data_IF_410811000067
#
_entry.id   IF_410811000067
#
_cell.length_a   1.000
_cell.length_b   1.000
_cell.length_c   1.000
_cell.angle_alpha   90.00
_cell.angle_beta   90.00
_cell.angle_gamma   90.00
#
_symmetry.space_group_name_H-M   'P 1'
#
loop_
_entity.id
_entity.type
_entity.pdbx_description
1 polymer ?
#
# COMPACT_ATOMS: atom_id res chain seq x y z
N UNK A 1 -5.21 -43.46 -14.74
CA UNK A 1 -4.18 -42.33 -13.99
C UNK A 1 -4.90 -42.63 -12.54
N UNK A 2 -3.85 -42.96 -11.69
CA UNK A 2 -4.73 -42.99 -9.77
C UNK A 2 -4.41 -41.49 -9.76
N UNK A 3 -5.79 -41.20 -9.09
CA UNK A 3 -5.88 -39.32 -8.37
C UNK A 3 -5.41 -40.08 -7.34
N UNK A 4 -4.35 -39.13 -6.26
CA UNK A 4 -4.01 -39.45 -5.01
C UNK A 4 -4.59 -37.74 -4.17
N UNK A 5 -5.57 -37.99 -3.29
CA UNK A 5 -6.29 -37.31 -2.80
C UNK A 5 -5.30 -37.20 -1.24
N UNK A 6 -4.80 -35.87 -0.75
CA UNK A 6 -4.21 -35.89 0.45
C UNK A 6 -5.44 -34.57 1.52
N UNK A 7 -5.67 -34.98 2.23
CA UNK A 7 -6.25 -34.34 3.73
C UNK A 7 -5.35 -33.64 4.59
N UNK A 8 -5.08 -32.58 4.31
CA UNK A 8 -3.90 -31.90 5.03
C UNK A 8 -4.30 -30.56 6.00
N UNK A 9 -3.99 -29.81 7.14
CA UNK A 9 -4.27 -28.61 7.81
C UNK A 9 -3.72 -27.49 6.50
N UNK A 10 -4.27 -26.30 5.66
CA UNK A 10 -3.37 -25.59 4.35
C UNK A 10 -2.78 -25.03 5.65
N UNK A 11 -1.70 -25.56 6.55
CA UNK A 11 -1.06 -24.77 7.44
C UNK A 11 0.92 -24.03 6.50
N UNK A 12 1.32 -23.09 6.36
CA UNK A 12 2.79 -22.60 5.74
C UNK A 12 3.24 -22.18 6.89
N UNK A 13 4.56 -22.04 6.94
CA UNK A 13 5.43 -21.13 7.70
C UNK A 13 5.56 -19.93 6.86
N UNK A 14 5.54 -19.12 8.01
CA UNK A 14 5.59 -17.81 7.10
C UNK A 14 6.30 -16.94 7.87
N UNK A 15 7.79 -17.01 7.82
CA UNK A 15 8.96 -15.68 8.25
C UNK A 15 8.58 -14.66 7.94
N UNK A 16 8.30 -14.31 6.51
CA UNK A 16 7.70 -12.73 5.90
C UNK A 16 7.07 -13.07 5.40
N UNK A 17 6.63 -11.54 4.98
CA UNK A 17 5.20 -11.37 4.23
C UNK A 17 5.48 -10.09 3.44
N UNK A 18 5.14 -10.79 1.91
CA UNK A 18 4.66 -9.12 1.00
C UNK A 18 4.30 -7.74 1.24
N UNK A 19 4.29 -7.06 0.90
CA UNK A 19 4.11 -5.46 1.32
C UNK A 19 2.29 -5.36 1.25
N UNK A 20 2.14 -6.10 0.09
CA UNK A 20 0.95 -6.34 -0.59
C UNK A 20 -0.10 -6.99 0.26
N UNK A 21 0.77 -8.55 1.01
CA UNK A 21 0.17 -9.20 1.79
C UNK A 21 -0.52 -8.82 3.20
N UNK A 22 0.25 -7.83 3.96
CA UNK A 22 -0.10 -7.05 4.50
C UNK A 22 -0.99 -5.93 4.99
N UNK A 23 -1.39 -5.43 3.32
CA UNK A 23 -2.55 -4.24 3.29
C UNK A 23 -3.48 -4.74 3.76
N UNK A 24 -3.83 -3.70 4.64
CA UNK A 24 -5.32 -3.57 5.65
C UNK A 24 -5.04 -4.21 6.91
N UNK A 25 -3.73 -5.18 7.40
CA UNK A 25 -3.64 -5.69 8.31
C UNK A 25 -3.01 -4.03 9.41
N UNK A 26 -3.07 -4.59 10.69
CA UNK A 26 -2.37 -3.72 11.45
C UNK A 26 -1.74 -4.79 12.68
N UNK A 27 -0.07 -4.31 12.72
CA UNK A 27 0.73 -4.95 12.97
C UNK A 27 1.12 -4.67 14.79
N UNK A 28 1.11 -4.72 15.41
CA UNK A 28 1.47 -4.38 16.75
C UNK A 28 2.22 -4.92 17.67
N UNK A 29 3.38 -5.75 16.96
CA UNK A 29 4.41 -6.01 17.25
C UNK A 29 5.93 -5.41 16.51
N UNK A 30 7.12 -5.59 16.98
CA UNK A 30 7.81 -5.09 16.32
C UNK A 30 8.13 -5.91 14.49
N UNK A 31 8.09 -4.87 13.33
CA UNK A 31 8.29 -5.29 12.10
C UNK A 31 9.92 -4.88 11.39
N UNK A 32 9.91 -5.43 10.82
CA UNK A 32 11.50 -5.30 9.88
C UNK A 32 10.80 -5.32 8.57
N UNK A 33 11.36 -4.26 7.88
CA UNK A 33 11.07 -3.69 6.54
C UNK A 33 11.82 -3.85 5.49
N UNK A 34 12.09 -5.01 4.94
CA UNK A 34 13.27 -4.70 4.08
C UNK A 34 13.08 -4.34 2.56
N UNK A 35 12.98 -2.54 2.31
CA UNK A 35 12.52 -2.54 1.18
C UNK A 35 12.94 -2.23 0.11
N UNK A 36 14.63 -2.94 -0.05
CA UNK A 36 15.02 -3.29 -1.40
C UNK A 36 15.72 -1.94 -1.98
N UNK A 37 16.31 -1.81 -3.51
CA UNK A 37 16.59 -0.58 -3.84
C UNK A 37 15.60 0.63 -4.37
N UNK A 38 14.71 0.04 -4.68
CA UNK A 38 13.95 0.69 -5.66
C UNK A 38 12.31 0.56 -5.16
N UNK A 39 11.45 1.28 -5.19
CA UNK A 39 9.86 0.96 -5.00
C UNK A 39 9.42 0.66 -6.20
N UNK A 40 9.11 -0.36 -5.89
CA UNK A 40 8.22 -0.98 -7.45
C UNK A 40 7.15 -0.61 -8.03
N UNK A 41 7.00 -0.35 -6.77
CA UNK A 41 4.76 0.79 -7.05
C UNK A 41 4.68 1.51 -6.02
N UNK A 42 3.96 3.00 -6.11
CA UNK A 42 3.36 3.61 -6.12
C UNK A 42 3.25 3.33 -4.44
N UNK A 43 3.78 3.73 -3.06
CA UNK A 43 3.21 3.95 -1.51
C UNK A 43 3.23 2.60 -1.08
N UNK A 44 4.20 1.69 -2.13
CA UNK A 44 4.82 0.44 -1.08
C UNK A 44 5.30 0.87 -0.10
N UNK A 45 6.14 1.43 -0.07
CA UNK A 45 7.04 1.83 1.18
C UNK A 45 5.72 2.51 2.48
N UNK A 46 5.41 3.11 2.04
CA UNK A 46 3.99 4.05 3.02
C UNK A 46 3.21 2.95 3.55
N UNK A 47 2.96 1.94 2.45
CA UNK A 47 2.04 0.76 3.33
C UNK A 47 2.09 -0.08 4.04
N UNK A 48 4.08 -0.33 4.11
CA UNK A 48 4.59 -0.98 5.25
C UNK A 48 5.06 -0.04 6.40
N UNK A 49 5.23 1.14 6.34
CA UNK A 49 5.46 2.28 7.48
C UNK A 49 3.99 2.07 8.27
N UNK A 50 2.70 1.95 7.49
CA UNK A 50 1.45 2.70 8.24
C UNK A 50 0.82 0.93 8.73
N UNK A 51 1.68 0.01 9.00
CA UNK A 51 1.46 -1.36 9.55
C UNK A 51 1.79 -1.72 10.70
N UNK A 52 2.55 -0.52 11.39
CA UNK A 52 3.35 -0.37 12.73
C UNK A 52 1.86 0.28 13.23
N UNK A 53 1.85 -0.03 14.32
CA UNK A 53 1.09 0.89 15.61
C UNK A 53 2.14 2.19 16.20
N UNK A 54 3.37 1.69 16.25
CA UNK A 54 4.18 2.80 16.76
C UNK A 54 5.74 2.41 15.38
N UNK A 55 6.18 3.59 16.24
CA UNK A 55 7.47 4.35 15.21
C UNK A 55 8.57 3.49 15.69
N UNK A 56 8.45 3.30 17.44
CA UNK A 56 9.33 2.41 18.11
C UNK A 56 9.40 0.90 17.40
N UNK A 57 8.45 0.39 16.85
CA UNK A 57 8.52 -0.77 16.62
C UNK A 57 8.42 -1.13 14.99
N UNK A 58 9.53 -0.27 14.28
CA UNK A 58 10.23 -0.37 13.27
C UNK A 58 11.07 -0.86 12.85
N UNK A 59 12.30 -1.52 12.71
CA UNK A 59 13.21 -1.94 12.30
C UNK A 59 13.09 -1.75 10.64
N UNK A 60 14.18 -0.85 10.15
CA UNK A 60 14.92 -1.33 8.65
C UNK A 60 16.23 -2.01 8.15
N UNK A 61 15.81 -3.07 7.50
CA UNK A 61 17.00 -3.28 6.91
C UNK A 61 17.21 -3.43 5.54
N UNK A 62 18.54 -3.02 5.18
CA UNK A 62 18.99 -2.61 3.83
C UNK A 62 19.24 -1.12 3.98
N UNK A 63 18.43 -0.11 5.15
CA UNK A 63 18.82 0.99 4.85
C UNK A 63 17.48 1.44 4.04
N UNK A 64 17.41 3.30 3.86
CA UNK A 64 16.46 3.24 3.30
C UNK A 64 17.02 4.60 2.35
N UNK A 65 17.22 4.46 1.40
CA UNK A 65 17.67 5.48 0.72
C UNK A 65 17.04 7.06 0.40
N UNK A 66 16.81 8.33 0.56
CA UNK A 66 16.74 9.08 0.81
C UNK A 66 15.83 9.42 -0.87
N UNK A 67 16.55 9.37 -1.63
CA UNK A 67 16.56 9.17 -3.11
C UNK A 67 14.52 8.44 -3.33
N UNK A 68 14.46 7.44 -2.45
CA UNK A 68 13.87 6.61 -2.21
C UNK A 68 12.14 7.39 -1.86
N UNK A 69 12.52 8.47 -0.96
CA UNK A 69 11.43 9.36 -0.49
C UNK A 69 11.04 10.59 -1.66
N UNK A 70 11.94 10.76 -2.43
CA UNK A 70 12.15 12.42 -3.30
C UNK A 70 12.03 12.15 -4.04
N UNK A 71 12.18 10.78 -4.76
CA UNK A 71 11.54 10.56 -6.59
C UNK A 71 10.30 11.13 -6.81
N UNK A 72 10.78 11.93 -7.67
CA UNK A 72 9.51 12.86 -7.67
C UNK A 72 8.73 11.70 -8.84
N UNK A 73 7.51 10.56 -8.14
CA UNK A 73 6.92 9.60 -9.23
C UNK A 73 5.71 10.15 -9.96
N UNK A 74 5.57 11.82 -9.80
CA UNK A 74 4.64 12.76 -10.51
C UNK A 74 5.01 12.11 -12.10
N UNK A 75 5.94 11.56 -12.65
CA UNK A 75 5.90 11.84 -13.97
C UNK A 75 5.20 9.79 -14.61
N UNK A 76 5.06 9.21 -13.57
CA UNK A 76 4.75 8.18 -13.95
C UNK A 76 3.39 7.99 -14.97
N UNK A 77 2.49 7.26 -15.84
CA UNK A 77 1.51 7.60 -16.72
C UNK A 77 0.24 6.81 -15.51
N UNK A 78 0.29 6.20 -14.80
CA UNK A 78 -0.63 5.86 -13.83
C UNK A 78 -0.60 7.18 -13.04
N UNK A 79 0.04 7.89 -12.39
CA UNK A 79 -0.09 9.05 -11.24
C UNK A 79 -0.64 10.01 -12.08
N UNK A 80 -0.43 10.08 -13.48
CA UNK A 80 -0.83 11.27 -14.51
C UNK A 80 -2.46 11.00 -14.48
N UNK A 81 -3.08 9.69 -14.66
CA UNK A 81 -4.18 9.47 -14.79
C UNK A 81 -5.11 9.65 -13.47
N UNK A 82 -4.60 9.23 -12.29
CA UNK A 82 -5.08 9.18 -11.21
C UNK A 82 -5.10 10.48 -10.58
N UNK A 83 -4.40 11.63 -10.97
CA UNK A 83 -4.92 13.14 -10.79
C UNK A 83 -5.52 13.79 -11.37
N UNK A 84 -5.34 13.27 -12.90
CA UNK A 84 -6.26 13.44 -13.57
C UNK A 84 -8.40 13.33 -13.43
N UNK A 85 -8.34 12.15 -12.50
CA UNK A 85 -9.75 11.62 -12.46
C UNK A 85 -9.58 12.10 -11.26
N UNK A 86 -8.95 12.54 -10.23
CA UNK A 86 -9.57 13.02 -8.96
C UNK A 86 -9.30 14.57 -9.29
N UNK A 87 -9.17 15.54 -10.38
CA UNK A 87 -9.53 16.78 -10.42
C UNK A 87 -11.05 16.41 -10.83
N UNK A 88 -11.60 15.37 -11.51
CA UNK A 88 -12.62 14.66 -12.11
C UNK A 88 -13.92 14.77 -11.28
N UNK A 89 -13.27 14.16 -10.65
CA UNK A 89 -14.48 13.54 -8.76
C UNK A 89 -14.71 15.47 -8.44
N UNK A 90 -13.25 15.30 -7.88
CA UNK A 90 -13.60 17.06 -7.28
C UNK A 90 -14.40 18.10 -7.70
N UNK A 91 -14.55 18.56 -9.30
CA UNK A 91 -15.70 18.93 -9.89
C UNK A 91 -16.97 18.37 -9.76
N UNK A 92 -16.91 16.98 -9.88
CA UNK A 92 -17.93 15.94 -9.29
C UNK A 92 -18.84 16.60 -8.65
N UNK A 93 -18.26 16.41 -7.76
CA UNK A 93 -18.16 16.59 -5.77
C UNK A 93 -18.92 18.05 -5.63
N UNK A 94 -18.42 19.23 -6.45
CA UNK A 94 -18.87 20.37 -5.97
C UNK A 94 -20.16 20.67 -6.60
N UNK A 95 -20.31 20.11 -7.83
CA UNK A 95 -21.73 19.73 -8.74
C UNK A 95 -22.87 19.12 -7.82
N UNK A 96 -22.61 18.31 -7.34
CA UNK A 96 -23.45 17.42 -6.57
C UNK A 96 -23.98 18.47 -5.32
N UNK A 97 -22.86 19.02 -4.30
CA UNK A 97 -22.96 19.62 -3.44
C UNK A 97 -24.03 20.89 -3.79
N UNK A 98 -24.14 21.60 -4.42
CA UNK A 98 -24.62 22.75 -5.38
C UNK A 98 -26.23 22.25 -5.32
N UNK A 99 -26.27 21.34 -6.08
CA UNK A 99 -27.62 20.56 -6.55
C UNK A 99 -28.30 19.70 -5.02
N UNK A 100 -27.70 19.59 -4.24
CA UNK A 100 -28.03 19.21 -3.10
C UNK A 100 -28.26 20.50 -2.05
N UNK A 101 -28.01 21.44 -1.99
CA UNK A 101 -28.34 22.67 -1.54
C UNK A 101 -29.23 23.55 -1.83
N UNK A 102 -29.84 23.37 -3.57
CA UNK A 102 -30.46 24.19 -3.82
C UNK A 102 -32.17 23.09 -3.99
N UNK A 103 -31.70 21.90 -3.78
CA UNK A 103 -33.09 21.03 -3.57
C UNK A 103 -33.52 21.28 -2.22
N UNK A 104 -33.03 21.70 -1.55
CA UNK A 104 -33.51 22.49 -0.26
C UNK A 104 -34.56 23.41 -0.19
#
# INVERSE_FOLDING_TARGET
>A
MVQHSRIMLPLKLSFAWTMWRVQGQTIRSKVVLHLGKTEKEHGLTYTGFSRATKFQNIGIAGGLPLSRLTTKIANQSKMKRRIKEEKKLAKLAAQTRRNVINNR
#
